data_IF_586660826927
#
_entry.id   IF_586660826927
#
_cell.length_a   1.000
_cell.length_b   1.000
_cell.length_c   1.000
_cell.angle_alpha   90.00
_cell.angle_beta   90.00
_cell.angle_gamma   90.00
#
_symmetry.space_group_name_H-M   'P 1'
#
loop_
_entity.id
_entity.type
_entity.pdbx_description
1 polymer ?
#
# COMPACT_ATOMS: atom_id res chain seq x y z
N UNK A 1 -10.49 8.71 -8.70
CA UNK A 1 -10.20 8.01 -9.10
C UNK A 1 -10.52 6.63 -8.71
N UNK A 2 -11.01 5.26 -8.88
CA UNK A 2 -11.15 4.36 -8.38
C UNK A 2 -9.90 3.36 -8.70
N UNK A 3 -9.32 2.86 -7.72
CA UNK A 3 -8.40 1.96 -7.65
C UNK A 3 -8.88 0.69 -7.32
N UNK A 4 -8.29 -0.24 -8.15
CA UNK A 4 -8.72 -1.52 -8.54
C UNK A 4 -7.34 -2.58 -8.76
N UNK A 5 -7.37 -3.17 -7.50
CA UNK A 5 -6.72 -4.32 -8.04
C UNK A 5 -6.30 -5.51 -9.12
N UNK A 6 -5.18 -5.48 -10.04
CA UNK A 6 -5.71 -6.30 -11.18
C UNK A 6 -6.60 -5.42 -12.66
N UNK A 7 -6.54 -3.86 -12.17
CA UNK A 7 -7.45 -3.16 -13.33
C UNK A 7 -5.89 -2.25 -13.95
N UNK A 8 -6.29 -2.06 -15.21
CA UNK A 8 -5.18 -1.43 -16.09
C UNK A 8 -5.40 0.48 -15.41
N UNK A 9 -4.68 0.90 -15.04
CA UNK A 9 -4.61 2.49 -15.41
C UNK A 9 -4.81 3.38 -16.07
N UNK A 10 -5.63 4.12 -16.67
CA UNK A 10 -5.12 4.96 -17.93
C UNK A 10 -4.02 5.94 -17.84
N UNK A 11 -3.66 6.28 -18.98
CA UNK A 11 -2.47 7.01 -18.98
C UNK A 11 -2.77 8.54 -18.35
N UNK A 12 -4.11 9.22 -18.71
CA UNK A 12 -4.40 9.88 -17.99
C UNK A 12 -4.39 10.14 -16.69
N UNK A 13 -5.00 9.33 -15.93
CA UNK A 13 -5.56 9.07 -14.28
C UNK A 13 -3.61 8.67 -14.04
N UNK A 14 -2.92 8.35 -14.58
CA UNK A 14 -1.50 7.80 -14.43
C UNK A 14 -0.84 8.79 -14.57
N UNK A 15 -1.31 10.26 -14.79
CA UNK A 15 -0.31 11.68 -14.72
C UNK A 15 -0.54 12.33 -13.58
N UNK A 16 -1.47 11.76 -12.95
CA UNK A 16 -2.15 12.38 -11.73
C UNK A 16 -1.54 12.07 -10.42
N UNK A 17 -0.73 10.99 -10.33
CA UNK A 17 0.48 9.94 -9.66
C UNK A 17 1.58 10.58 -9.76
N UNK A 18 2.07 10.82 -8.29
CA UNK A 18 3.24 11.07 -8.16
C UNK A 18 4.26 9.87 -7.87
N UNK A 19 5.37 10.03 -9.27
CA UNK A 19 6.32 8.89 -8.90
C UNK A 19 7.09 9.22 -7.57
N UNK A 20 7.24 7.76 -6.75
CA UNK A 20 7.88 7.73 -5.84
C UNK A 20 9.35 6.79 -5.87
N UNK A 21 9.45 5.38 -6.48
CA UNK A 21 10.49 4.57 -6.83
C UNK A 21 10.08 3.44 -7.88
N UNK A 22 10.81 2.81 -8.13
CA UNK A 22 10.95 1.56 -8.81
C UNK A 22 11.56 0.39 -8.21
N UNK A 23 10.60 -0.87 -8.70
CA UNK A 23 11.54 -2.62 -7.99
C UNK A 23 11.04 -3.42 -9.18
N UNK A 24 12.58 -3.68 -9.70
CA UNK A 24 12.50 -4.27 -11.15
C UNK A 24 11.71 -3.60 -11.87
N UNK A 25 10.42 -4.16 -13.07
CA UNK A 25 9.33 -3.75 -13.98
C UNK A 25 8.16 -2.81 -13.28
N UNK A 26 8.19 -3.32 -11.83
CA UNK A 26 7.42 -2.22 -11.53
C UNK A 26 7.88 -1.07 -11.06
N UNK A 27 6.60 0.18 -11.17
CA UNK A 27 6.88 1.64 -10.90
C UNK A 27 5.73 1.66 -9.60
N UNK A 28 6.21 2.35 -8.69
CA UNK A 28 5.57 2.60 -7.15
C UNK A 28 5.52 4.03 -7.69
N UNK A 29 4.08 4.58 -7.32
CA UNK A 29 3.32 6.16 -7.50
C UNK A 29 2.57 5.99 -6.01
N UNK A 30 2.35 7.46 -5.62
CA UNK A 30 1.82 8.28 -4.34
C UNK A 30 0.47 8.72 -5.00
N UNK A 31 -0.74 8.70 -4.72
CA UNK A 31 -1.67 9.23 -4.86
C UNK A 31 -2.10 9.96 -3.51
N UNK A 32 -1.69 11.57 -3.54
CA UNK A 32 -1.60 12.08 -2.56
C UNK A 32 -2.97 12.79 -2.34
N UNK A 33 -4.36 12.03 -2.05
CA UNK A 33 -5.58 12.51 -1.33
C UNK A 33 -5.61 11.70 -0.28
N UNK A 34 -7.02 12.20 0.28
CA UNK A 34 -7.22 11.92 1.99
C UNK A 34 -8.84 10.52 1.46
N UNK A 35 -8.51 9.31 1.31
CA UNK A 35 -7.49 8.85 2.09
C UNK A 35 -5.83 8.53 1.02
N UNK A 36 -4.58 8.40 1.42
CA UNK A 36 -3.78 8.53 0.93
C UNK A 36 -3.34 7.12 0.26
N UNK A 37 -2.73 7.22 -1.04
CA UNK A 37 -2.72 5.63 -1.47
C UNK A 37 -1.01 5.03 -2.05
N UNK A 38 -0.32 4.77 -1.54
CA UNK A 38 0.80 4.15 -2.22
C UNK A 38 0.91 2.76 -3.02
N UNK A 39 0.73 2.72 -4.62
CA UNK A 39 0.64 1.61 -5.65
C UNK A 39 1.57 1.38 -6.34
N UNK A 40 1.59 0.06 -6.51
CA UNK A 40 2.40 -0.54 -7.27
C UNK A 40 2.01 -0.91 -9.05
N UNK A 41 2.87 0.11 -10.06
CA UNK A 41 1.87 -0.41 -11.36
C UNK A 41 3.04 -1.10 -12.26
N UNK A 42 2.42 -1.90 -13.10
CA UNK A 42 3.25 -2.80 -14.02
C UNK A 42 3.67 -2.09 -15.19
N UNK A 43 4.65 -2.26 -16.34
CA UNK A 43 4.34 -2.17 -17.44
C UNK A 43 3.28 -1.93 -18.79
N UNK A 44 2.65 -2.97 -18.07
CA UNK A 44 1.20 -2.72 -18.90
C UNK A 44 0.18 -1.66 -18.09
N UNK A 45 0.27 -0.95 -17.22
CA UNK A 45 -0.34 -0.17 -16.57
C UNK A 45 -1.20 -0.99 -15.81
N UNK A 46 -0.97 -1.97 -15.19
CA UNK A 46 -1.63 -3.08 -14.05
C UNK A 46 -1.48 -2.51 -13.19
N UNK A 47 -2.22 -2.21 -12.06
CA UNK A 47 -2.33 -1.77 -10.50
C UNK A 47 -2.15 -3.11 -9.86
N UNK A 48 -0.76 -3.50 -9.75
CA UNK A 48 -0.49 -4.65 -8.93
C UNK A 48 -0.54 -5.12 -7.43
N UNK A 49 -0.48 -3.79 -6.87
CA UNK A 49 -0.21 -3.72 -5.37
C UNK A 49 -0.97 -2.61 -4.88
N UNK A 50 -1.48 -2.37 -3.79
CA UNK A 50 -1.82 -0.93 -2.94
C UNK A 50 -2.32 -0.89 -1.47
N UNK A 51 -1.79 0.01 -0.72
CA UNK A 51 -1.65 0.39 0.19
C UNK A 51 -2.37 2.05 0.32
N UNK A 52 -3.61 1.58 1.22
CA UNK A 52 -3.97 3.01 1.68
C UNK A 52 -3.39 3.09 3.10
N UNK A 53 -3.25 4.53 3.66
CA UNK A 53 -2.61 5.49 4.32
C UNK A 53 -3.78 6.63 4.79
N UNK A 54 -4.04 6.70 6.34
CA UNK A 54 -5.50 7.08 6.81
C UNK A 54 -4.56 8.06 7.77
N UNK A 55 -4.76 9.54 7.51
CA UNK A 55 -4.58 10.36 8.48
C UNK A 55 -5.03 10.01 9.94
N UNK A 56 -4.79 10.27 11.24
CA UNK A 56 -5.30 10.16 12.41
C UNK A 56 -4.41 11.65 12.90
N UNK A 57 -4.75 11.97 14.34
CA UNK A 57 -4.44 12.94 14.88
C UNK A 57 -3.12 12.85 15.37
N UNK A 58 -2.68 11.56 15.36
CA UNK A 58 -1.00 11.28 15.69
C UNK A 58 -0.15 10.74 14.89
N UNK A 59 0.14 11.27 13.15
CA UNK A 59 0.47 10.97 11.70
C UNK A 59 -0.37 9.55 11.17
N UNK A 60 0.31 9.39 10.26
CA UNK A 60 -0.77 8.42 9.05
C UNK A 60 -0.61 6.56 10.04
N UNK A 61 -1.86 6.06 9.38
CA UNK A 61 -1.91 4.71 10.03
C UNK A 61 -2.17 4.04 8.19
N UNK A 62 -1.63 3.06 8.04
CA UNK A 62 -1.63 2.03 7.11
C UNK A 62 -2.80 1.13 7.27
N UNK A 63 -4.18 1.30 6.96
CA UNK A 63 -5.57 1.11 6.89
C UNK A 63 -5.79 -0.34 6.26
N UNK A 64 -5.27 -0.43 4.78
CA UNK A 64 -5.48 -1.76 3.94
C UNK A 64 -4.44 -1.56 3.14
N UNK A 65 -4.03 -2.94 3.24
CA UNK A 65 -3.21 -3.48 2.17
C UNK A 65 -3.35 -4.62 1.15
N UNK A 66 -3.46 -4.40 -0.30
CA UNK A 66 -3.41 -5.53 -1.22
C UNK A 66 -2.58 -5.76 -2.45
N UNK A 67 -2.10 -7.07 -2.73
CA UNK A 67 -0.68 -7.33 -3.53
C UNK A 67 -1.01 -8.51 -4.19
N UNK A 68 -0.95 -8.73 -5.59
CA UNK A 68 -1.16 -9.95 -6.12
C UNK A 68 -0.84 -10.63 -6.20
N UNK A 69 -1.34 -12.18 -5.42
CA UNK A 69 -0.66 -13.28 -4.90
C UNK A 69 0.54 -14.01 -5.73
N UNK A 70 0.55 -13.70 -6.95
CA UNK A 70 1.71 -14.10 -7.99
C UNK A 70 2.89 -13.05 -7.37
N UNK A 71 2.88 -12.22 -6.61
CA UNK A 71 3.79 -11.00 -6.11
C UNK A 71 4.38 -11.03 -5.03
N UNK A 72 3.52 -12.06 -4.11
CA UNK A 72 3.48 -12.22 -2.73
C UNK A 72 4.90 -12.58 -2.46
N UNK A 73 5.65 -12.43 -1.50
CA UNK A 73 7.01 -12.79 -1.22
C UNK A 73 8.20 -12.68 -2.15
N UNK A 74 7.62 -11.65 -3.16
CA UNK A 74 9.17 -11.22 -3.93
C UNK A 74 9.39 -9.90 -3.42
N UNK A 75 9.24 -9.43 -2.61
CA UNK A 75 9.82 -8.03 -1.99
C UNK A 75 8.79 -6.57 -2.33
N UNK A 76 8.04 -6.41 -2.99
CA UNK A 76 7.09 -5.73 -3.82
C UNK A 76 6.19 -4.39 -2.41
N UNK A 77 5.85 -5.08 -1.33
CA UNK A 77 5.14 -5.08 0.00
C UNK A 77 6.14 -4.21 0.49
N UNK A 78 7.60 -4.69 1.08
CA UNK A 78 8.40 -4.46 1.39
C UNK A 78 8.63 -3.21 0.81
N UNK A 79 9.12 -2.78 -0.67
CA UNK A 79 9.39 -1.55 -1.00
C UNK A 79 8.56 -0.21 -0.83
N UNK A 80 7.46 -0.90 -1.13
CA UNK A 80 5.97 0.26 -0.73
C UNK A 80 5.95 1.21 0.72
N UNK A 81 6.18 0.24 1.72
CA UNK A 81 6.53 0.47 3.38
C UNK A 81 7.68 1.54 3.64
N UNK A 82 8.61 0.93 2.83
CA UNK A 82 9.84 1.93 2.84
C UNK A 82 9.60 2.88 2.03
N UNK A 83 8.72 3.66 0.84
CA UNK A 83 8.48 4.53 0.42
C UNK A 83 7.47 5.05 1.17
N UNK A 84 6.42 4.81 2.05
CA UNK A 84 5.45 5.36 3.11
C UNK A 84 6.16 5.94 4.41
N UNK A 85 7.71 5.19 5.04
CA UNK A 85 8.85 5.64 5.76
C UNK A 85 9.29 6.64 5.35
N UNK A 86 9.22 7.62 4.01
CA UNK A 86 9.86 8.32 3.91
C UNK A 86 8.77 9.84 3.35
N UNK A 87 7.96 8.89 3.39
CA UNK A 87 6.73 10.02 2.70
C UNK A 87 6.17 10.49 4.24
N UNK A 88 6.33 9.57 4.64
CA UNK A 88 5.20 10.24 6.25
C UNK A 88 6.11 10.43 7.47
N UNK A 89 5.87 12.05 7.95
CA UNK A 89 7.08 12.42 9.24
C UNK A 89 6.72 11.71 10.25
N UNK A 90 5.70 11.24 10.54
CA UNK A 90 5.05 10.31 11.94
C UNK A 90 4.71 9.09 11.19
N UNK A 91 4.26 7.59 11.09
CA UNK A 91 3.68 6.54 10.53
C UNK A 91 3.67 5.74 11.83
N UNK A 92 2.30 5.60 12.67
CA UNK A 92 2.02 4.92 13.43
C UNK A 92 1.46 3.63 13.34
N UNK A 93 1.78 2.21 13.58
CA UNK A 93 1.51 1.17 13.81
C UNK A 93 0.20 0.72 14.58
N UNK A 94 -0.96 0.19 14.07
CA UNK A 94 -2.09 0.15 15.07
C UNK A 94 -1.56 -0.82 16.62
N UNK A 95 -2.25 -0.49 17.21
CA UNK A 95 -2.50 -1.48 18.49
C UNK A 95 -2.53 -2.77 18.70
N UNK A 96 -1.97 -3.41 19.32
CA UNK A 96 -2.03 -5.05 19.67
C UNK A 96 -3.31 -5.92 20.02
N UNK A 97 -4.44 -6.61 19.34
CA UNK A 97 -5.07 -7.66 19.65
C UNK A 97 -4.40 -9.39 19.16
N UNK A 98 -4.81 -10.29 19.46
CA UNK A 98 -4.58 -11.66 19.49
C UNK A 98 -5.45 -12.41 17.77
N UNK A 99 -5.22 -11.58 16.94
CA UNK A 99 -5.38 -13.00 15.29
C UNK A 99 -4.77 -12.30 14.31
N UNK A 100 -3.93 -13.64 13.76
CA UNK A 100 -3.20 -13.37 12.73
C UNK A 100 -2.31 -12.79 12.38
N UNK A 101 -0.81 -13.40 11.59
CA UNK A 101 0.25 -12.93 11.42
C UNK A 101 0.65 -12.62 9.93
N UNK A 102 1.57 -11.58 9.58
CA UNK A 102 2.36 -11.58 8.30
C UNK A 102 3.21 -11.00 8.83
N UNK A 103 4.42 -11.66 8.39
CA UNK A 103 6.00 -10.77 8.35
C UNK A 103 6.46 -9.84 7.56
N UNK A 104 7.04 -9.10 7.62
CA UNK A 104 7.38 -7.79 6.74
C UNK A 104 8.68 -7.90 7.36
N UNK A 105 9.96 -8.11 6.67
CA UNK A 105 11.68 -7.47 6.60
C UNK A 105 11.24 -5.94 6.22
N UNK A 106 11.94 -5.37 6.83
CA UNK A 106 12.30 -4.23 7.20
C UNK A 106 13.87 -2.82 6.68
N UNK A 107 14.44 -3.81 6.59
CA UNK A 107 16.28 -4.07 6.55
C UNK A 107 17.07 -3.49 7.83
N UNK A 108 16.13 -3.38 9.12
CA UNK A 108 16.25 -3.28 10.16
C UNK A 108 16.48 -4.06 11.18
N UNK A 109 15.26 -5.72 10.89
CA UNK A 109 14.90 -6.53 11.25
C UNK A 109 13.60 -7.18 10.70
N UNK A 110 12.43 -8.00 11.31
CA UNK A 110 11.77 -8.53 11.22
C UNK A 110 10.14 -7.46 11.88
N UNK A 111 9.64 -6.98 11.39
CA UNK A 111 8.45 -6.25 12.13
C UNK A 111 7.18 -7.71 12.15
N UNK A 112 6.91 -8.00 13.22
CA UNK A 112 5.81 -8.74 13.91
C UNK A 112 4.53 -7.98 14.08
N UNK A 113 3.71 -7.79 13.41
CA UNK A 113 2.27 -7.75 13.58
C UNK A 113 1.26 -7.40 12.91
N UNK A 114 0.24 -7.47 13.47
CA UNK A 114 -1.44 -8.03 13.26
C UNK A 114 -2.20 -7.14 12.43
N UNK A 115 -2.93 -7.15 12.00
CA UNK A 115 -4.07 -6.44 11.61
C UNK A 115 -5.58 -6.92 12.39
N UNK A 116 -6.55 -5.64 11.84
CA UNK A 116 -7.96 -5.64 12.50
C UNK A 116 -8.67 -5.59 13.59
N UNK A 117 -9.18 -4.55 13.96
CA UNK A 117 -10.72 -4.36 14.55
C UNK A 117 -10.21 -2.86 14.45
N UNK A 118 -11.00 -2.05 13.16
CA UNK A 118 -11.69 -0.83 13.64
C UNK A 118 -12.98 -0.60 12.91
N UNK A 119 -13.78 -1.27 12.37
CA UNK A 119 -14.63 -1.45 11.54
C UNK A 119 -14.30 -1.26 10.60
N UNK A 120 -13.79 -1.66 9.77
CA UNK A 120 -13.08 -1.08 8.15
C UNK A 120 -14.20 -1.23 7.81
N UNK A 121 -15.39 -0.24 7.04
CA UNK A 121 -16.18 -0.08 5.84
C UNK A 121 -15.53 -0.94 5.08
N UNK A 122 -15.75 -1.35 3.97
CA UNK A 122 -15.65 -1.40 2.84
C UNK A 122 -14.49 -0.91 2.31
N UNK A 123 -13.04 -1.61 1.82
CA UNK A 123 -12.20 -0.31 1.36
C UNK A 123 -12.35 0.12 -0.12
N UNK A 124 -11.96 1.36 0.50
CA UNK A 124 -12.24 2.67 -0.84
C UNK A 124 -11.83 1.70 -2.23
N UNK A 125 -11.05 1.23 -2.28
CA UNK A 125 -10.29 0.27 -3.64
C UNK A 125 -11.00 -1.16 -3.98
N UNK A 126 -12.00 -1.46 -5.42
CA UNK A 126 -11.62 -2.81 -5.20
C UNK A 126 -10.90 -3.97 -5.64
N UNK A 127 -11.00 -5.14 -4.90
CA UNK A 127 -10.33 -6.39 -4.62
C UNK A 127 -10.71 -7.11 -5.93
N UNK A 128 -9.65 -7.90 -6.51
CA UNK A 128 -10.27 -8.92 -7.64
C UNK A 128 -11.28 -9.97 -6.84
N UNK A 129 -12.36 -9.93 -7.78
CA UNK A 129 -13.06 -11.80 -7.48
C UNK A 129 -12.61 -12.48 -7.11
#
# INVERSE_FOLDING_TARGET
MILEIGRTISATDLKELEHLSSFGTYEIFWLNEDPSFIIAIDNANLICSCFEFVERYDGLLLAHMHTLSNLKGLGIGKTILIEAVKCFIEFNLPPTSDEVYYFIEDGYGWIQKRFDDGTLKEPPFKRPD
#
